data_IF_914414218529
#
_entry.id   IF_914414218529
#
_cell.length_a   1.000
_cell.length_b   1.000
_cell.length_c   1.000
_cell.angle_alpha   90.00
_cell.angle_beta   90.00
_cell.angle_gamma   90.00
#
_symmetry.space_group_name_H-M   'P 1'
#
loop_
_entity.id
_entity.type
_entity.pdbx_description
1 polymer ?
#
# COMPACT_ATOMS: atom_id res chain seq x y z
N UNK A 1 -14.05 -69.64 -21.51
CA UNK A 1 -14.07 -69.23 -20.35
C UNK A 1 -13.04 -67.31 -20.38
N UNK A 2 -12.66 -67.39 -21.43
CA UNK A 2 -11.78 -66.03 -21.06
C UNK A 2 -12.39 -64.59 -21.91
N UNK A 3 -13.44 -65.52 -22.68
CA UNK A 3 -15.14 -64.30 -23.31
C UNK A 3 -15.73 -63.85 -22.27
N UNK A 4 -15.92 -64.26 -21.41
CA UNK A 4 -16.92 -63.94 -20.04
C UNK A 4 -16.46 -62.85 -19.09
N UNK A 5 -14.77 -62.51 -19.24
CA UNK A 5 -13.90 -62.21 -18.45
C UNK A 5 -13.85 -60.74 -19.25
N UNK A 6 -13.52 -60.63 -20.82
CA UNK A 6 -13.06 -59.76 -21.54
C UNK A 6 -14.84 -59.07 -21.44
N UNK A 7 -16.17 -59.47 -22.09
CA UNK A 7 -17.06 -58.64 -21.57
C UNK A 7 -17.52 -57.84 -20.27
N UNK A 8 -16.95 -58.80 -19.38
CA UNK A 8 -17.33 -57.93 -18.16
C UNK A 8 -16.56 -56.38 -17.46
N UNK A 9 -15.41 -57.09 -18.39
CA UNK A 9 -14.53 -55.64 -17.97
C UNK A 9 -14.99 -54.60 -19.21
N UNK A 10 -14.76 -55.10 -20.46
CA UNK A 10 -15.48 -53.85 -21.44
C UNK A 10 -17.03 -53.24 -20.64
N UNK A 11 -17.78 -53.93 -20.48
CA UNK A 11 -19.15 -53.41 -20.04
C UNK A 11 -19.00 -52.46 -18.23
N UNK A 12 -18.15 -53.20 -17.30
CA UNK A 12 -17.62 -51.84 -16.12
C UNK A 12 -16.68 -51.20 -16.65
N UNK A 13 -15.31 -50.66 -17.65
CA UNK A 13 -15.11 -49.96 -18.24
C UNK A 13 -16.06 -48.67 -18.71
N UNK A 14 -17.03 -49.25 -19.90
CA UNK A 14 -17.97 -48.30 -20.13
C UNK A 14 -18.80 -47.58 -19.03
N UNK A 15 -19.28 -48.49 -18.18
CA UNK A 15 -20.12 -47.45 -17.22
C UNK A 15 -19.35 -46.57 -16.36
N UNK A 16 -18.21 -47.23 -16.09
CA UNK A 16 -17.45 -46.38 -14.88
C UNK A 16 -16.98 -45.13 -16.51
N UNK A 17 -16.54 -45.13 -17.50
CA UNK A 17 -16.40 -44.24 -18.38
C UNK A 17 -17.46 -43.25 -18.27
N UNK A 18 -18.38 -43.78 -18.77
CA UNK A 18 -19.76 -42.59 -18.52
C UNK A 18 -20.42 -41.90 -17.14
N UNK A 19 -20.00 -42.54 -16.10
CA UNK A 19 -20.05 -42.36 -14.91
C UNK A 19 -19.20 -41.17 -14.76
N UNK A 20 -17.99 -41.40 -15.11
CA UNK A 20 -16.74 -40.14 -15.03
C UNK A 20 -17.37 -38.88 -16.21
N UNK A 21 -17.58 -38.74 -17.24
CA UNK A 21 -18.24 -38.02 -18.10
C UNK A 21 -19.24 -37.65 -17.48
N UNK A 22 -20.46 -37.87 -16.57
CA UNK A 22 -22.03 -37.32 -16.29
C UNK A 22 -21.04 -36.29 -15.10
N UNK A 23 -20.41 -37.03 -14.09
CA UNK A 23 -19.57 -36.14 -12.93
C UNK A 23 -19.23 -35.16 -13.83
N UNK A 24 -18.17 -35.11 -14.87
CA UNK A 24 -17.46 -33.64 -15.22
C UNK A 24 -18.30 -32.95 -15.94
N UNK A 25 -19.41 -33.59 -16.66
CA UNK A 25 -20.32 -32.77 -17.20
C UNK A 25 -21.63 -31.81 -15.99
N UNK A 26 -21.64 -32.67 -14.75
CA UNK A 26 -22.47 -31.88 -13.84
C UNK A 26 -21.83 -30.98 -13.05
N UNK A 27 -20.32 -31.29 -12.64
CA UNK A 27 -19.34 -29.71 -12.44
C UNK A 27 -19.55 -29.12 -13.04
N UNK A 28 -19.62 -29.17 -14.10
CA UNK A 28 -19.43 -27.73 -15.31
C UNK A 28 -20.65 -26.93 -15.02
N UNK A 29 -21.98 -27.93 -14.87
CA UNK A 29 -23.11 -26.84 -15.06
C UNK A 29 -23.62 -27.00 -13.61
N UNK A 30 -23.10 -27.26 -12.67
CA UNK A 30 -22.89 -27.10 -11.39
C UNK A 30 -23.00 -25.07 -11.17
N UNK A 31 -22.17 -24.68 -11.76
CA UNK A 31 -21.29 -23.34 -11.30
C UNK A 31 -22.99 -22.55 -11.93
N UNK A 32 -23.66 -23.03 -12.86
CA UNK A 32 -24.30 -21.78 -13.24
C UNK A 32 -25.62 -22.45 -13.53
N UNK A 33 -26.12 -23.91 -13.34
CA UNK A 33 -27.46 -24.33 -12.80
C UNK A 33 -27.57 -25.70 -12.33
N UNK A 34 -26.88 -25.27 -10.50
CA UNK A 34 -26.68 -26.09 -9.77
C UNK A 34 -28.41 -26.85 -9.41
N UNK A 35 -29.35 -26.66 -9.57
CA UNK A 35 -30.59 -27.58 -9.33
C UNK A 35 -30.64 -28.53 -10.73
N UNK A 36 -30.38 -28.10 -11.85
CA UNK A 36 -30.24 -28.78 -12.79
C UNK A 36 -29.09 -30.17 -13.01
N UNK A 37 -27.95 -29.59 -12.48
CA UNK A 37 -26.84 -30.50 -12.17
C UNK A 37 -27.29 -31.70 -11.06
N UNK A 38 -27.66 -31.17 -9.88
CA UNK A 38 -27.77 -32.21 -8.91
C UNK A 38 -28.91 -33.01 -9.66
N UNK A 39 -30.19 -32.48 -9.57
CA UNK A 39 -31.25 -33.26 -10.56
C UNK A 39 -30.21 -34.47 -11.65
N UNK A 40 -29.56 -34.19 -12.56
CA UNK A 40 -28.89 -34.95 -13.17
C UNK A 40 -27.78 -36.29 -12.86
N UNK A 41 -27.63 -35.47 -11.71
CA UNK A 41 -26.18 -36.85 -11.25
C UNK A 41 -26.54 -36.70 -9.49
N UNK A 42 -27.92 -37.19 -8.78
CA UNK A 42 -27.94 -36.51 -7.63
C UNK A 42 -27.00 -37.23 -6.92
N UNK A 43 -25.90 -38.25 -7.42
CA UNK A 43 -24.59 -38.46 -6.31
C UNK A 43 -23.70 -37.67 -6.50
N UNK A 44 -23.71 -36.18 -7.14
CA UNK A 44 -22.74 -35.04 -6.79
C UNK A 44 -22.78 -34.62 -5.93
N UNK A 45 -22.23 -34.28 -4.91
CA UNK A 45 -22.21 -33.73 -4.02
C UNK A 45 -21.54 -32.16 -3.69
N UNK A 46 -20.70 -31.89 -4.81
CA UNK A 46 -20.44 -30.93 -5.27
C UNK A 46 -21.75 -30.34 -5.84
N UNK A 47 -22.75 -30.72 -6.55
CA UNK A 47 -23.84 -29.98 -7.21
C UNK A 47 -24.77 -29.74 -6.11
N UNK A 48 -24.67 -30.44 -4.92
CA UNK A 48 -25.66 -30.42 -4.17
C UNK A 48 -25.53 -29.30 -3.51
N UNK A 49 -23.73 -29.19 -3.19
CA UNK A 49 -23.64 -28.08 -2.83
C UNK A 49 -23.70 -26.83 -2.63
N UNK A 50 -23.23 -26.65 -4.41
CA UNK A 50 -23.75 -25.13 -5.13
C UNK A 50 -25.33 -24.63 -4.54
N UNK A 51 -26.69 -26.07 -4.67
CA UNK A 51 -27.62 -25.72 -4.72
C UNK A 51 -27.97 -25.27 -3.31
N UNK A 52 -27.43 -25.67 -2.13
CA UNK A 52 -27.41 -25.22 -0.76
C UNK A 52 -27.00 -23.81 -0.91
N UNK A 53 -25.72 -23.22 -1.46
CA UNK A 53 -25.17 -22.30 -1.45
C UNK A 53 -26.59 -21.00 -2.38
N UNK A 54 -26.61 -21.58 -3.06
CA UNK A 54 -28.24 -20.94 -4.33
C UNK A 54 -29.28 -20.49 -3.40
N UNK A 55 -29.78 -21.68 -2.59
CA UNK A 55 -30.85 -21.02 -1.41
C UNK A 55 -30.56 -20.02 -0.21
N UNK A 56 -28.97 -20.06 0.36
CA UNK A 56 -29.06 -19.99 1.28
C UNK A 56 -28.80 -17.67 0.50
N UNK A 57 -28.25 -17.67 -0.51
CA UNK A 57 -28.03 -16.40 -0.70
C UNK A 57 -29.34 -16.12 -1.22
N UNK A 58 -30.52 -16.68 -1.57
CA UNK A 58 -31.75 -16.11 -1.79
C UNK A 58 -32.55 -16.20 -0.52
N UNK A 59 -32.08 -16.01 0.03
CA UNK A 59 -32.78 -15.74 2.00
C UNK A 59 -34.18 -16.38 2.30
N UNK A 60 -34.36 -17.97 1.23
CA UNK A 60 -35.28 -18.64 2.09
C UNK A 60 -35.26 -19.17 3.34
N UNK A 61 -36.51 -18.75 3.93
CA UNK A 61 -36.99 -19.15 5.37
C UNK A 61 -36.54 -20.46 5.74
N UNK A 62 -36.50 -21.17 4.65
CA UNK A 62 -36.55 -22.91 5.26
C UNK A 62 -34.85 -23.66 5.38
N UNK A 63 -34.79 -24.11 6.57
CA UNK A 63 -33.43 -24.46 7.11
C UNK A 63 -32.67 -25.61 6.43
N UNK A 64 -31.27 -24.82 6.33
CA UNK A 64 -30.62 -26.06 5.00
C UNK A 64 -30.43 -26.91 5.62
N UNK A 65 -30.14 -27.11 7.20
CA UNK A 65 -29.41 -28.21 7.61
C UNK A 65 -29.73 -29.98 7.25
N UNK A 66 -31.11 -30.55 6.70
CA UNK A 66 -31.28 -31.26 6.26
C UNK A 66 -30.14 -31.78 4.87
N UNK A 67 -30.33 -30.41 4.06
CA UNK A 67 -29.64 -30.37 2.72
C UNK A 67 -28.45 -30.55 2.89
N UNK A 68 -27.53 -29.70 4.00
CA UNK A 68 -26.19 -29.95 4.36
C UNK A 68 -26.00 -31.12 5.09
N UNK A 69 -26.56 -31.93 5.95
CA UNK A 69 -26.18 -33.18 5.94
C UNK A 69 -26.62 -34.36 5.09
N UNK A 70 -27.51 -34.37 4.30
CA UNK A 70 -27.48 -35.09 2.97
C UNK A 70 -26.02 -34.79 2.15
N UNK A 71 -25.72 -33.93 1.54
CA UNK A 71 -24.23 -33.03 1.23
C UNK A 71 -23.05 -33.51 2.03
N UNK A 72 -22.71 -34.00 2.90
CA UNK A 72 -21.74 -34.52 4.00
C UNK A 72 -22.13 -36.13 4.40
N UNK A 73 -22.81 -36.54 4.00
CA UNK A 73 -22.90 -37.94 3.52
C UNK A 73 -22.21 -38.20 2.17
N UNK A 74 -21.88 -37.84 1.34
CA UNK A 74 -21.39 -37.82 0.25
C UNK A 74 -20.18 -37.22 -0.10
N UNK A 75 -20.23 -36.15 0.64
CA UNK A 75 -18.80 -35.34 0.53
C UNK A 75 -18.46 -34.25 1.91
N UNK A 76 -17.58 -35.58 2.66
CA UNK A 76 -17.29 -35.24 4.32
C UNK A 76 -16.41 -33.98 4.18
N UNK A 77 -16.00 -33.68 3.36
CA UNK A 77 -14.99 -32.76 3.39
C UNK A 77 -15.36 -30.91 2.88
N UNK A 78 -16.66 -31.03 2.58
CA UNK A 78 -17.54 -29.75 2.39
C UNK A 78 -17.80 -29.09 2.95
N UNK A 79 -16.67 -27.73 2.62
CA UNK A 79 -16.45 -26.65 4.34
C UNK A 79 -17.88 -25.91 4.28
N UNK A 80 -18.65 -25.95 2.48
CA UNK A 80 -20.20 -25.30 2.55
C UNK A 80 -20.82 -25.45 4.02
N UNK A 81 -21.22 -27.41 3.56
CA UNK A 81 -22.22 -27.60 3.86
C UNK A 81 -21.83 -27.81 5.82
N UNK A 82 -20.26 -27.64 5.91
CA UNK A 82 -20.02 -27.78 7.48
C UNK A 82 -20.91 -26.30 8.42
N UNK A 83 -20.61 -25.34 7.29
CA UNK A 83 -20.41 -24.25 7.97
C UNK A 83 -22.30 -23.54 7.98
N UNK A 84 -23.20 -24.82 6.82
CA UNK A 84 -24.01 -24.00 7.19
C UNK A 84 -24.84 -24.79 8.17
N UNK A 85 -24.06 -25.53 8.68
CA UNK A 85 -24.80 -26.98 10.30
C UNK A 85 -23.68 -25.58 11.13
N UNK A 86 -22.96 -24.95 11.49
CA UNK A 86 -22.78 -24.54 12.22
C UNK A 86 -23.42 -22.93 12.59
N UNK A 87 -24.21 -22.61 11.26
CA UNK A 87 -25.11 -21.43 11.27
C UNK A 87 -26.65 -21.81 11.89
N UNK A 88 -26.36 -22.90 11.69
CA UNK A 88 -28.01 -23.37 12.78
C UNK A 88 -27.84 -23.94 14.00
N UNK A 89 -26.75 -23.45 15.08
CA UNK A 89 -26.92 -23.94 15.58
C UNK A 89 -27.08 -22.45 16.72
N UNK A 90 -28.07 -22.81 17.42
CA UNK A 90 -28.14 -21.84 18.86
C UNK A 90 -27.57 -21.78 19.89
N UNK A 91 -26.21 -22.37 19.94
CA UNK A 91 -25.19 -22.32 20.86
C UNK A 91 -24.28 -21.87 20.41
N UNK A 92 -23.66 -20.53 20.95
CA UNK A 92 -22.41 -19.59 20.01
C UNK A 92 -21.17 -20.87 20.14
N UNK A 93 -21.18 -21.92 21.49
CA UNK A 93 -19.82 -22.73 21.83
C UNK A 93 -19.55 -23.39 20.30
N UNK A 94 -21.26 -24.30 20.12
CA UNK A 94 -21.39 -25.35 19.29
C UNK A 94 -20.82 -24.88 17.84
N UNK A 95 -21.56 -23.87 17.54
CA UNK A 95 -21.36 -23.18 16.23
C UNK A 95 -19.92 -23.00 16.27
N UNK A 96 -19.00 -22.82 17.05
CA UNK A 96 -17.61 -22.04 16.59
C UNK A 96 -16.88 -23.15 16.76
N UNK A 97 -17.11 -24.37 17.40
CA UNK A 97 -16.32 -25.51 17.76
C UNK A 97 -16.53 -26.04 16.43
N UNK A 98 -17.60 -26.17 15.73
CA UNK A 98 -17.71 -26.79 14.59
C UNK A 98 -17.24 -26.53 13.09
N UNK A 99 -16.74 -24.59 12.71
CA UNK A 99 -16.76 -23.98 12.20
C UNK A 99 -14.69 -24.13 12.10
N UNK A 100 -14.47 -23.86 13.66
CA UNK A 100 -13.02 -24.36 14.15
C UNK A 100 -12.84 -25.77 13.44
N UNK A 101 -13.28 -26.78 13.45
CA UNK A 101 -13.19 -28.28 13.08
C UNK A 101 -13.42 -28.16 11.49
N UNK A 102 -14.41 -27.60 10.61
CA UNK A 102 -14.22 -27.10 9.85
C UNK A 102 -12.93 -26.55 8.60
N UNK A 103 -12.53 -25.88 9.60
CA UNK A 103 -11.54 -24.39 8.97
C UNK A 103 -10.17 -25.65 8.70
N UNK A 104 -9.97 -26.95 10.10
CA UNK A 104 -9.02 -27.69 10.01
C UNK A 104 -9.06 -28.42 8.69
N UNK A 105 -10.33 -29.30 7.90
CA UNK A 105 -10.94 -29.92 7.37
C UNK A 105 -10.21 -29.56 5.78
N UNK A 106 -10.61 -28.11 5.44
CA UNK A 106 -10.91 -27.45 4.35
C UNK A 106 -10.61 -26.30 4.45
N UNK A 107 -9.67 -25.43 4.08
CA UNK A 107 -9.60 -23.66 4.27
C UNK A 107 -10.37 -23.02 2.82
N UNK A 108 -10.62 -23.54 2.10
CA UNK A 108 -10.59 -22.48 0.66
C UNK A 108 -11.73 -22.01 0.47
N UNK A 109 -12.50 -21.95 1.09
CA UNK A 109 -14.51 -21.27 0.95
C UNK A 109 -15.01 -19.85 1.50
N UNK A 110 -14.99 -19.12 0.85
CA UNK A 110 -15.09 -17.92 1.06
C UNK A 110 -16.30 -17.67 2.75
N UNK A 111 -17.39 -18.72 2.40
CA UNK A 111 -18.24 -18.44 3.30
C UNK A 111 -18.02 -18.92 5.02
N UNK A 112 -17.10 -20.27 4.79
CA UNK A 112 -16.24 -20.56 5.68
C UNK A 112 -14.91 -19.78 6.49
N UNK A 113 -14.43 -18.94 5.63
CA UNK A 113 -13.50 -17.72 6.28
C UNK A 113 -14.09 -16.79 6.70
N UNK A 114 -15.30 -16.28 5.75
CA UNK A 114 -15.85 -15.18 6.58
C UNK A 114 -16.66 -15.31 7.69
N UNK A 115 -17.03 -16.23 7.93
CA UNK A 115 -17.41 -16.79 9.63
C UNK A 115 -16.32 -16.64 10.85
N UNK A 116 -15.17 -17.42 10.35
CA UNK A 116 -14.30 -17.65 11.23
C UNK A 116 -13.52 -16.08 11.23
N UNK A 117 -13.61 -14.89 10.14
CA UNK A 117 -13.07 -14.19 10.74
C UNK A 117 -14.04 -13.14 11.55
N UNK A 118 -15.01 -13.28 11.41
CA UNK A 118 -15.78 -13.08 12.41
C UNK A 118 -15.99 -13.23 14.01
N UNK A 119 -15.53 -14.61 13.74
CA UNK A 119 -15.35 -15.22 15.16
C UNK A 119 -14.17 -15.12 15.80
N UNK A 120 -12.72 -14.77 15.08
CA UNK A 120 -11.89 -14.40 15.20
C UNK A 120 -11.65 -12.36 15.98
N UNK A 121 -12.87 -12.18 15.14
CA UNK A 121 -12.73 -10.21 15.45
C UNK A 121 -13.26 -9.84 16.47
N UNK A 122 -14.56 -11.01 16.96
CA UNK A 122 -15.69 -11.08 17.93
C UNK A 122 -14.73 -11.46 19.41
N UNK A 123 -13.31 -11.98 19.56
CA UNK A 123 -12.37 -12.07 20.33
C UNK A 123 -11.20 -11.59 20.69
N UNK A 124 -11.16 -10.17 19.67
CA UNK A 124 -9.93 -9.52 19.37
C UNK A 124 -8.79 -10.44 19.01
N UNK A 125 -8.59 -11.63 18.75
CA UNK A 125 -7.69 -12.11 18.26
C UNK A 125 -7.06 -11.87 16.77
N UNK A 126 -5.89 -11.27 16.52
CA UNK A 126 -5.44 -10.13 15.33
C UNK A 126 -4.81 -11.19 14.89
N UNK A 127 -4.16 -12.39 15.01
CA UNK A 127 -3.14 -13.15 14.96
C UNK A 127 -4.01 -14.09 13.66
N UNK A 128 -5.11 -15.04 14.02
CA UNK A 128 -6.01 -15.50 13.37
C UNK A 128 -6.59 -14.77 12.33
N UNK A 129 -7.73 -13.98 12.82
CA UNK A 129 -7.97 -12.77 11.79
C UNK A 129 -7.48 -12.67 11.01
N UNK A 130 -6.38 -11.71 11.29
CA UNK A 130 -5.26 -11.46 9.62
C UNK A 130 -4.80 -12.73 9.02
N UNK A 131 -4.81 -14.17 9.25
CA UNK A 131 -4.18 -15.71 9.02
C UNK A 131 -5.45 -15.38 7.58
N UNK A 132 -6.66 -15.69 8.34
CA UNK A 132 -7.99 -15.61 7.62
C UNK A 132 -8.14 -14.64 6.63
N UNK A 133 -7.98 -13.64 6.59
CA UNK A 133 -7.91 -12.47 5.88
C UNK A 133 -6.84 -12.82 4.56
N UNK A 134 -5.50 -12.85 5.12
CA UNK A 134 -4.94 -13.24 3.62
C UNK A 134 -4.77 -14.58 2.87
N UNK A 135 -5.58 -15.65 3.50
CA UNK A 135 -6.39 -16.83 2.50
C UNK A 135 -7.40 -16.12 2.14
N UNK A 136 -8.58 -15.32 2.20
CA UNK A 136 -9.43 -14.43 1.85
C UNK A 136 -8.52 -14.00 0.28
N UNK A 137 -8.05 -12.80 0.95
CA UNK A 137 -7.17 -12.01 -0.21
C UNK A 137 -6.38 -13.02 -1.62
N UNK A 138 -5.93 -14.23 -0.87
CA UNK A 138 -5.10 -15.00 -1.95
C UNK A 138 -6.19 -15.50 -2.73
N UNK A 139 -6.92 -16.08 -2.25
CA UNK A 139 -7.92 -16.87 -3.16
C UNK A 139 -9.20 -16.23 -3.82
N UNK A 140 -9.31 -15.00 -3.51
CA UNK A 140 -10.13 -14.09 -3.63
C UNK A 140 -9.71 -12.89 -3.91
N UNK A 141 -8.80 -12.22 -4.77
CA UNK A 141 -8.52 -10.72 -5.27
C UNK A 141 -9.33 -9.58 -5.09
N UNK A 142 -10.56 -10.42 -5.88
CA UNK A 142 -11.64 -9.47 -6.29
C UNK A 142 -11.92 -8.57 -4.71
N UNK A 143 -12.00 -9.46 -3.30
CA UNK A 143 -12.48 -8.43 -2.08
C UNK A 143 -11.29 -7.52 -1.50
N UNK A 144 -10.06 -7.24 -2.39
CA UNK A 144 -9.46 -6.18 -1.79
C UNK A 144 -10.31 -4.96 -1.37
N UNK A 145 -11.24 -4.60 -1.75
CA UNK A 145 -11.64 -3.08 -1.79
C UNK A 145 -12.53 -3.50 -0.46
N UNK A 146 -13.26 -4.73 -0.04
CA UNK A 146 -13.69 -4.73 0.82
C UNK A 146 -13.04 -5.26 2.11
N UNK A 147 -12.33 -5.94 1.98
CA UNK A 147 -11.28 -6.25 2.79
C UNK A 147 -10.47 -5.49 3.81
N UNK A 148 -10.00 -4.34 2.47
CA UNK A 148 -8.96 -3.59 2.85
C UNK A 148 -9.23 -2.34 4.28
N UNK A 149 -10.38 -1.72 4.13
CA UNK A 149 -11.31 -0.92 6.00
C UNK A 149 -11.11 -2.15 6.55
N UNK A 150 -10.87 -3.41 6.40
CA UNK A 150 -11.01 -3.91 7.88
C UNK A 150 -9.55 -4.16 8.39
N UNK A 151 -8.71 -4.66 7.68
CA UNK A 151 -7.28 -4.60 8.17
C UNK A 151 -6.88 -3.43 8.14
N UNK A 152 -7.29 -1.66 7.61
CA UNK A 152 -6.64 -0.99 8.01
C UNK A 152 -7.37 -0.24 9.37
N UNK A 153 -8.60 -0.98 9.39
CA UNK A 153 -9.50 -0.59 11.09
C UNK A 153 -8.33 -1.29 11.88
N UNK A 154 -7.88 -2.56 11.65
CA UNK A 154 -6.80 -3.45 12.79
C UNK A 154 -5.59 -2.74 12.89
N UNK A 155 -5.12 -2.09 12.04
CA UNK A 155 -3.54 -1.92 11.49
C UNK A 155 -3.70 -0.23 12.59
N UNK A 156 -4.52 -0.24 12.72
CA UNK A 156 -4.76 1.26 13.97
C UNK A 156 -4.39 0.97 15.77
N UNK A 157 -4.72 -0.77 15.40
CA UNK A 157 -4.61 -1.23 17.16
C UNK A 157 -2.90 -1.49 16.94
N UNK A 158 -2.06 -1.11 17.76
CA UNK A 158 -0.66 -1.27 17.71
C UNK A 158 -0.09 -2.88 18.48
N UNK A 159 -1.10 -3.74 19.29
CA UNK A 159 -0.66 -4.91 19.08
C UNK A 159 -0.75 -5.95 17.56
N UNK A 160 -1.77 -5.49 16.92
CA UNK A 160 -1.52 -5.58 15.52
C UNK A 160 -0.18 -5.75 14.69
N UNK A 161 0.40 -4.97 14.90
CA UNK A 161 1.40 -4.88 14.60
C UNK A 161 2.43 -5.69 13.66
N UNK A 162 2.99 -6.85 15.24
CA UNK A 162 3.42 -7.66 14.63
C UNK A 162 2.71 -8.92 13.92
N UNK A 163 1.77 -8.95 13.76
CA UNK A 163 0.86 -10.14 13.18
C UNK A 163 1.04 -9.60 11.39
N UNK A 164 0.98 -8.48 11.61
CA UNK A 164 0.92 -7.90 10.01
C UNK A 164 2.26 -8.12 9.42
N UNK A 165 3.10 -8.10 10.30
CA UNK A 165 4.39 -8.52 9.91
C UNK A 165 4.83 -9.76 9.19
N UNK A 166 4.29 -10.62 10.13
CA UNK A 166 4.02 -11.98 9.89
C UNK A 166 3.41 -12.47 8.66
N UNK A 167 2.34 -11.91 8.31
CA UNK A 167 1.09 -11.97 7.32
C UNK A 167 2.02 -11.46 5.85
N UNK A 168 2.63 -10.31 6.57
CA UNK A 168 3.29 -10.04 4.65
C UNK A 168 4.70 -10.23 4.93
N UNK A 169 5.17 -11.19 5.83
CA UNK A 169 6.36 -11.99 5.29
C UNK A 169 6.97 -12.36 4.00
N UNK A 170 5.44 -13.23 3.54
CA UNK A 170 5.69 -14.59 2.66
C UNK A 170 5.37 -13.32 1.20
N UNK A 171 5.21 -12.29 1.22
CA UNK A 171 5.02 -11.18 -0.12
C UNK A 171 3.79 -11.52 -0.27
N UNK A 172 2.35 -11.63 0.35
CA UNK A 172 1.81 -11.67 -0.67
C UNK A 172 1.39 -10.42 -1.48
N UNK A 173 0.33 -11.42 -2.80
CA UNK A 173 -0.11 -10.13 -3.86
C UNK A 173 -0.38 -8.94 -4.06
N UNK A 174 -1.27 -9.20 -2.67
CA UNK A 174 -2.53 -7.68 -1.99
C UNK A 174 -1.51 -7.17 -1.12
N UNK A 175 -0.18 -7.02 -0.60
CA UNK A 175 0.83 -6.45 0.10
C UNK A 175 1.01 -5.12 0.36
N UNK A 176 1.36 -5.08 -1.38
CA UNK A 176 1.82 -3.49 -1.89
C UNK A 176 0.23 -2.49 -2.18
N UNK A 177 -0.81 -3.08 -2.79
CA UNK A 177 -1.78 -2.66 -2.39
C UNK A 177 -2.48 -1.71 -1.31
N UNK A 178 -2.46 -3.26 -0.46
CA UNK A 178 -2.63 -2.58 1.08
C UNK A 178 -2.05 -1.40 1.56
N UNK A 179 -0.38 -1.79 1.31
CA UNK A 179 0.41 -0.18 1.96
C UNK A 179 -0.24 0.59 1.88
N UNK A 180 -0.31 0.67 0.42
CA UNK A 180 -0.62 1.85 -0.46
C UNK A 180 -2.30 2.56 -0.24
N UNK A 181 -3.12 1.48 0.21
CA UNK A 181 -4.66 1.76 0.92
C UNK A 181 -4.21 2.39 2.24
N UNK A 182 -3.86 1.83 2.78
CA UNK A 182 -3.30 2.47 4.33
C UNK A 182 -2.62 3.50 4.38
N UNK A 183 -1.99 4.11 3.63
CA UNK A 183 -1.52 5.41 3.35
C UNK A 183 -3.03 6.99 3.59
N UNK A 184 -4.11 6.34 2.97
CA UNK A 184 -4.94 6.95 3.27
C UNK A 184 -5.62 7.19 4.32
N UNK A 185 -5.45 6.74 5.27
CA UNK A 185 -5.87 6.44 6.84
C UNK A 185 -4.91 6.95 8.18
N UNK A 186 -5.46 8.15 8.00
CA UNK A 186 -4.56 9.14 9.37
C UNK A 186 -4.23 8.70 10.56
N UNK A 187 -5.21 7.74 11.09
CA UNK A 187 -5.01 6.88 12.43
C UNK A 187 -4.45 6.04 12.19
N UNK A 188 -4.33 5.15 11.05
CA UNK A 188 -2.72 3.90 11.23
C UNK A 188 -1.59 4.89 10.52
N UNK A 189 -1.41 5.87 9.92
CA UNK A 189 -0.23 5.85 9.54
C UNK A 189 1.22 5.99 10.34
N UNK A 190 0.76 5.96 11.67
CA UNK A 190 2.06 5.87 12.75
C UNK A 190 2.33 4.23 12.72
N UNK A 191 1.73 3.67 12.98
CA UNK A 191 1.64 1.92 12.69
C UNK A 191 1.80 1.18 11.30
N UNK A 192 1.53 2.14 10.27
CA UNK A 192 2.09 1.50 8.87
C UNK A 192 3.32 2.14 8.42
N UNK A 193 3.79 3.34 9.77
CA UNK A 193 5.07 3.81 9.23
C UNK A 193 6.56 2.64 10.05
N UNK A 194 5.65 1.90 10.98
CA UNK A 194 6.42 0.83 11.68
C UNK A 194 6.32 -0.24 10.93
N UNK A 195 5.41 -0.68 10.45
CA UNK A 195 5.18 -1.73 9.58
C UNK A 195 6.03 -1.71 8.65
N UNK A 196 6.10 -0.55 7.91
CA UNK A 196 7.06 -0.78 6.80
C UNK A 196 8.07 -0.95 6.97
N UNK A 197 8.70 -0.36 8.33
CA UNK A 197 10.11 -0.66 8.55
C UNK A 197 10.99 -1.53 8.82
N UNK A 198 9.42 -2.69 9.75
CA UNK A 198 10.08 -3.65 9.92
C UNK A 198 9.97 -4.42 8.83
N UNK A 199 9.09 -4.44 7.56
CA UNK A 199 9.34 -4.90 6.28
C UNK A 199 10.57 -4.90 5.03
N UNK A 200 11.29 -3.47 6.27
CA UNK A 200 12.03 -3.27 4.44
C UNK A 200 13.02 -4.14 3.67
N UNK A 201 13.63 -5.03 4.38
CA UNK A 201 14.83 -5.61 4.39
C UNK A 201 14.00 -6.99 3.93
N UNK A 202 12.40 -7.55 4.18
CA UNK A 202 11.93 -8.86 3.90
C UNK A 202 11.33 -8.58 2.44
N UNK A 203 10.92 -7.57 2.41
CA UNK A 203 10.52 -7.45 0.59
C UNK A 203 10.59 -6.62 0.34
N UNK A 204 10.63 -6.13 -1.48
CA UNK A 204 10.50 -4.80 -2.34
C UNK A 204 8.81 -4.28 -2.35
N UNK A 205 8.02 -3.15 -2.11
CA UNK A 205 7.45 -2.68 -2.46
C UNK A 205 7.56 -1.77 -3.89
N UNK A 206 6.57 -1.34 -4.49
CA UNK A 206 6.55 -0.48 -5.43
C UNK A 206 7.22 1.20 -5.35
N UNK A 207 7.74 1.60 -5.81
CA UNK A 207 7.99 2.76 -5.57
C UNK A 207 7.09 3.78 -5.33
N UNK A 208 5.78 3.98 -6.24
CA UNK A 208 4.75 4.90 -5.81
C UNK A 208 3.82 4.47 -4.50
N UNK A 209 4.08 3.26 -3.73
CA UNK A 209 3.93 2.88 -2.45
C UNK A 209 4.77 3.57 -1.21
N UNK A 210 5.71 3.18 -1.41
CA UNK A 210 6.54 4.18 -0.21
C UNK A 210 6.08 6.02 -0.47
N UNK A 211 6.56 6.40 -1.78
CA UNK A 211 5.95 7.73 -2.20
C UNK A 211 5.03 8.20 -1.51
N UNK A 212 4.12 7.41 -1.04
CA UNK A 212 2.05 7.83 -0.51
C UNK A 212 2.32 7.38 0.65
N UNK A 213 3.27 6.54 1.09
CA UNK A 213 3.16 6.59 2.71
C UNK A 213 4.22 8.03 3.12
N UNK A 214 5.23 8.29 2.56
CA UNK A 214 6.25 9.75 3.06
C UNK A 214 5.11 11.04 2.59
N UNK A 215 4.49 10.80 1.72
CA UNK A 215 3.54 11.85 1.56
C UNK A 215 2.35 12.26 2.37
N UNK A 216 1.50 11.04 3.04
CA UNK A 216 0.78 11.07 3.67
C UNK A 216 1.33 11.07 5.55
N UNK A 217 2.27 11.13 5.92
CA UNK A 217 3.25 11.32 7.32
C UNK A 217 3.24 12.70 7.23
N UNK A 218 4.13 13.35 5.70
CA UNK A 218 4.34 14.63 5.72
C UNK A 218 3.20 15.75 6.14
N UNK A 219 2.08 14.99 5.10
CA UNK A 219 0.81 15.94 5.44
C UNK A 219 0.04 15.56 6.52
N UNK A 220 0.16 14.72 7.69
CA UNK A 220 0.12 14.28 8.86
C UNK A 220 0.89 15.14 9.90
N UNK A 221 1.82 15.50 9.51
CA UNK A 221 2.75 16.75 10.46
C UNK A 221 4.01 15.15 11.22
N UNK A 222 3.66 14.17 10.68
CA UNK A 222 4.78 13.25 11.66
C UNK A 222 5.93 12.83 10.40
N UNK A 223 6.81 14.52 10.62
CA UNK A 223 8.03 14.51 9.67
C UNK A 223 9.11 13.46 10.68
N UNK A 224 9.01 12.90 11.51
CA UNK A 224 9.98 12.22 12.09
C UNK A 224 10.03 10.52 11.60
N UNK A 225 9.28 10.39 11.46
CA UNK A 225 8.37 8.71 11.03
C UNK A 225 9.01 9.50 9.21
N UNK A 226 8.22 10.21 8.97
CA UNK A 226 8.79 10.36 6.60
C UNK A 226 10.09 10.30 7.31
N UNK A 227 10.80 11.10 7.71
CA UNK A 227 12.60 11.42 7.74
C UNK A 227 13.48 9.72 7.65
N UNK A 228 12.81 9.15 8.52
CA UNK A 228 13.51 7.99 9.01
C UNK A 228 13.05 7.10 7.76
N UNK A 229 11.74 7.11 7.14
CA UNK A 229 11.65 6.41 5.89
C UNK A 229 12.43 6.33 4.77
N UNK A 230 12.07 7.68 4.36
CA UNK A 230 12.92 8.06 3.21
C UNK A 230 14.57 7.92 2.88
N UNK A 231 15.06 8.24 4.81
CA UNK A 231 16.54 7.90 4.70
C UNK A 231 16.96 6.10 4.42
N UNK A 232 15.95 4.83 5.11
CA UNK A 232 16.46 4.48 4.88
C UNK A 232 15.94 3.31 3.30
N UNK A 233 15.24 4.02 2.65
CA UNK A 233 14.79 3.83 1.01
C UNK A 233 16.17 4.13 0.48
N UNK A 234 16.53 5.58 0.73
CA UNK A 234 17.26 6.19 0.06
C UNK A 234 18.78 5.54 0.35
N UNK A 235 19.02 4.73 0.83
CA UNK A 235 20.50 3.89 1.24
C UNK A 235 21.00 4.58 2.25
N UNK A 236 20.51 6.12 2.58
CA UNK A 236 21.44 7.54 3.40
C UNK A 236 21.64 6.96 4.98
N UNK A 237 22.49 6.21 5.29
CA UNK A 237 22.89 5.41 6.39
C UNK A 237 23.56 6.49 7.32
N UNK A 238 22.82 6.40 8.40
CA UNK A 238 22.66 7.71 9.42
C UNK A 238 23.54 6.92 10.51
N UNK A 239 24.92 7.54 10.76
CA UNK A 239 25.40 7.43 12.12
C UNK A 239 25.27 8.91 12.57
N UNK A 240 24.23 9.12 12.89
CA UNK A 240 24.11 10.11 14.24
C UNK A 240 22.48 11.00 13.72
N UNK A 241 22.63 11.61 14.70
CA UNK A 241 21.48 12.67 15.14
C UNK A 241 22.06 13.93 14.31
N UNK A 242 21.04 14.99 13.37
CA UNK A 242 21.36 15.81 12.30
C UNK A 242 23.12 15.80 12.10
N UNK A 243 23.29 16.26 10.67
CA UNK A 243 24.54 16.58 9.86
C UNK A 243 25.26 16.89 11.07
N UNK A 244 26.42 16.32 12.05
CA UNK A 244 26.99 16.64 12.94
C UNK A 244 27.54 17.94 12.38
N UNK A 245 28.01 19.22 13.26
CA UNK A 245 28.69 20.33 13.08
C UNK A 245 29.62 20.51 11.85
N UNK A 246 30.54 19.38 11.29
CA UNK A 246 31.59 19.64 10.58
C UNK A 246 31.21 19.07 8.81
N UNK A 247 29.89 18.75 8.79
CA UNK A 247 29.54 18.29 7.63
C UNK A 247 28.95 19.29 6.72
N UNK A 248 29.91 19.59 5.94
CA UNK A 248 29.13 20.40 4.55
C UNK A 248 28.01 19.09 4.14
N UNK A 249 26.94 19.86 3.88
CA UNK A 249 25.89 18.80 3.00
C UNK A 249 25.70 19.10 1.57
N UNK A 250 26.16 18.58 0.51
CA UNK A 250 25.64 18.94 -0.58
C UNK A 250 24.25 18.47 -1.09
N UNK A 251 22.92 19.25 -1.53
CA UNK A 251 21.79 18.28 -2.01
C UNK A 251 22.22 17.87 -3.51
N UNK A 252 21.57 16.55 -3.46
CA UNK A 252 21.64 15.71 -4.72
C UNK A 252 20.30 17.01 -5.84
N UNK A 253 20.54 16.26 -6.82
CA UNK A 253 19.36 16.80 -7.65
C UNK A 253 18.20 15.81 -7.87
N UNK A 254 18.31 14.82 -7.03
CA UNK A 254 17.11 13.38 -7.10
C UNK A 254 15.74 13.88 -6.65
N UNK A 255 15.04 13.22 -7.93
CA UNK A 255 13.33 13.67 -8.38
C UNK A 255 12.66 12.35 -7.74
N UNK A 256 13.04 11.50 -7.57
CA UNK A 256 12.21 10.19 -7.50
C UNK A 256 11.14 10.22 -6.59
N UNK A 257 11.51 10.55 -5.09
CA UNK A 257 10.61 10.71 -3.96
C UNK A 257 10.81 11.96 -3.71
N UNK A 258 9.75 13.00 -3.82
CA UNK A 258 8.94 14.38 -3.48
C UNK A 258 8.43 13.52 -2.24
N UNK A 259 8.33 14.97 -1.39
CA UNK A 259 9.07 15.84 -0.73
C UNK A 259 10.59 15.79 -0.49
N UNK A 260 11.49 14.92 -0.13
CA UNK A 260 12.47 14.93 0.36
C UNK A 260 13.52 14.61 -0.93
N UNK A 261 13.19 14.34 -2.01
CA UNK A 261 13.86 15.00 -3.03
C UNK A 261 13.08 16.09 -3.99
N UNK A 262 13.49 16.46 -4.64
CA UNK A 262 13.17 17.76 -5.76
C UNK A 262 12.07 17.66 -6.32
N UNK A 263 10.81 18.19 -6.01
CA UNK A 263 9.64 18.35 -6.88
C UNK A 263 9.84 19.56 -7.83
N UNK A 264 9.66 19.57 -9.36
CA UNK A 264 10.10 20.60 -9.90
C UNK A 264 8.81 20.83 -11.05
N UNK A 265 8.72 21.97 -10.98
CA UNK A 265 7.45 22.55 -11.56
C UNK A 265 7.52 22.28 -13.59
N UNK A 266 6.39 21.98 -13.91
CA UNK A 266 6.79 21.86 -15.48
C UNK A 266 6.09 22.32 -16.49
N UNK A 267 5.09 23.65 -15.29
CA UNK A 267 4.52 24.37 -16.26
C UNK A 267 5.08 25.28 -17.58
N UNK A 268 4.29 25.74 -18.46
CA UNK A 268 4.00 25.97 -19.53
C UNK A 268 4.81 27.50 -19.75
N UNK A 269 4.52 28.21 -18.28
CA UNK A 269 5.12 29.28 -17.85
C UNK A 269 6.39 29.90 -17.29
N UNK A 270 6.92 28.40 -16.59
CA UNK A 270 7.41 28.70 -15.57
C UNK A 270 8.17 27.08 -15.19
N UNK A 271 9.02 26.50 -15.57
CA UNK A 271 9.89 25.07 -15.67
C UNK A 271 11.09 25.43 -14.69
N UNK A 272 11.01 23.81 -14.30
CA UNK A 272 12.57 23.52 -13.86
C UNK A 272 12.89 22.19 -14.50
N UNK A 273 13.93 21.61 -14.51
CA UNK A 273 14.93 20.23 -15.21
C UNK A 273 16.15 19.97 -14.51
N UNK A 274 16.27 18.81 -14.62
CA UNK A 274 17.48 18.44 -14.54
C UNK A 274 18.34 17.98 -15.56
N UNK A 275 19.63 18.23 -15.42
CA UNK A 275 20.61 18.83 -16.45
C UNK A 275 21.87 17.76 -16.30
N UNK A 276 21.81 16.35 -16.99
CA UNK A 276 22.86 15.50 -15.79
C UNK A 276 24.29 15.49 -16.52
N UNK A 277 24.40 16.28 -17.34
CA UNK A 277 25.76 16.14 -17.32
C UNK A 277 26.39 17.84 -18.07
N UNK A 278 26.72 18.80 -17.04
CA UNK A 278 26.93 18.72 -15.66
C UNK A 278 26.03 18.20 -15.10
N UNK A 279 25.54 17.59 -13.99
CA UNK A 279 24.29 18.00 -13.10
C UNK A 279 24.36 19.25 -12.56
N UNK A 280 23.00 19.51 -13.31
CA UNK A 280 22.61 20.87 -12.83
C UNK A 280 20.96 20.94 -12.28
N UNK A 281 20.27 21.79 -12.07
CA UNK A 281 19.14 22.34 -12.18
C UNK A 281 18.85 23.55 -12.88
N UNK A 282 18.27 23.37 -14.20
CA UNK A 282 17.57 24.58 -15.31
C UNK A 282 16.49 24.68 -14.79
N UNK A 283 16.46 26.02 -14.94
CA UNK A 283 15.02 26.69 -15.04
C UNK A 283 14.70 28.04 -16.04
N UNK A 284 13.95 28.43 -16.53
CA UNK A 284 12.91 29.16 -17.23
C UNK A 284 11.77 29.66 -16.52
N UNK A 285 11.54 30.77 -16.90
CA UNK A 285 10.56 32.14 -16.22
C UNK A 285 10.09 33.00 -17.73
N UNK A 286 8.87 32.47 -18.35
CA UNK A 286 8.25 33.44 -19.02
C UNK A 286 7.67 34.72 -18.98
N UNK A 287 8.00 35.82 -19.20
CA UNK A 287 7.80 37.46 -19.14
C UNK A 287 6.36 37.25 -18.78
N UNK A 288 6.14 38.01 -17.36
CA UNK A 288 4.64 38.04 -17.10
C UNK A 288 4.45 37.02 -16.14
N UNK A 289 5.64 36.33 -15.81
CA UNK A 289 5.06 35.28 -15.11
C UNK A 289 5.98 34.69 -13.18
N UNK A 290 5.37 34.00 -12.83
CA UNK A 290 6.39 33.71 -11.11
C UNK A 290 5.53 32.37 -10.61
N UNK A 291 6.39 31.82 -9.63
CA UNK A 291 6.18 30.84 -9.14
C UNK A 291 6.90 29.88 -8.41
N UNK A 292 7.03 28.95 -7.99
CA UNK A 292 7.78 28.05 -7.36
C UNK A 292 8.49 26.66 -8.82
N UNK A 293 9.75 27.14 -8.77
CA UNK A 293 10.38 25.98 -9.80
C UNK A 293 11.10 25.38 -9.30
N UNK A 294 11.34 24.59 -8.01
CA UNK A 294 11.26 23.85 -7.41
C UNK A 294 11.60 23.73 -5.74
N UNK A 295 10.72 22.64 -5.24
CA UNK A 295 11.05 22.63 -3.76
C UNK A 295 11.68 21.02 -3.28
N UNK A 296 12.19 21.08 -1.75
CA UNK A 296 12.52 20.12 -1.30
C UNK A 296 12.43 20.00 0.04
N UNK A 297 12.09 18.97 0.91
CA UNK A 297 12.00 19.09 2.70
C UNK A 297 13.61 18.76 2.63
N UNK A 298 14.20 18.84 3.92
CA UNK A 298 15.64 18.94 4.06
C UNK A 298 15.79 18.82 5.60
N UNK A 299 16.40 18.10 6.61
CA UNK A 299 16.41 18.62 7.46
C UNK A 299 17.65 19.33 7.59
N UNK A 300 17.62 20.18 8.85
CA UNK A 300 18.81 21.67 8.83
C UNK A 300 19.19 21.85 9.97
N UNK A 301 20.61 21.95 10.49
CA UNK A 301 20.82 22.55 12.30
C UNK A 301 20.46 23.48 12.30
N UNK A 302 20.83 24.25 13.73
CA UNK A 302 19.80 25.56 14.66
C UNK A 302 20.21 26.56 13.54
N UNK A 303 21.73 26.81 13.04
CA UNK A 303 22.19 28.00 12.45
C UNK A 303 23.02 27.32 11.49
N UNK A 304 22.76 27.55 10.13
CA UNK A 304 23.54 27.29 8.66
C UNK A 304 24.03 28.15 8.18
N UNK A 305 25.06 28.19 7.01
CA UNK A 305 25.29 28.50 6.15
C UNK A 305 24.84 27.76 4.49
N UNK A 306 23.76 28.69 3.98
CA UNK A 306 23.62 28.39 2.65
C UNK A 306 24.36 29.10 1.12
N UNK A 307 24.45 28.26 0.87
CA UNK A 307 25.48 28.49 -0.22
C UNK A 307 25.37 28.00 -1.72
N UNK A 308 24.92 28.67 -2.68
CA UNK A 308 24.37 27.74 -3.99
C UNK A 308 25.34 29.13 -5.09
N UNK A 309 25.81 28.16 -5.94
CA UNK A 309 26.34 28.52 -6.66
C UNK A 309 25.46 28.22 -8.55
N UNK A 310 25.45 29.36 -9.20
CA UNK A 310 24.33 29.40 -9.74
C UNK A 310 24.75 30.78 -10.98
N UNK A 311 24.28 30.66 -12.12
CA UNK A 311 23.88 31.30 -13.02
C UNK A 311 23.10 31.56 -13.35
N UNK A 312 22.50 33.16 -13.32
CA UNK A 312 21.16 33.91 -14.23
C UNK A 312 21.19 34.92 -15.27
N UNK A 313 20.78 35.07 -16.06
CA UNK A 313 20.17 35.75 -17.08
C UNK A 313 18.85 36.11 -17.78
N UNK A 314 18.48 37.37 -17.42
CA UNK A 314 19.59 38.42 -17.41
C UNK A 314 20.26 39.07 -16.29
N UNK A 315 21.32 38.98 -16.44
CA UNK A 315 22.12 38.80 -14.59
C UNK A 315 21.27 40.35 -13.69
N UNK A 316 20.76 41.33 -14.36
CA UNK A 316 20.09 42.67 -14.04
C UNK A 316 18.51 42.03 -12.92
N UNK A 317 18.33 40.54 -13.51
CA UNK A 317 17.23 39.95 -12.86
C UNK A 317 17.42 38.98 -11.39
N UNK A 318 18.95 38.73 -11.49
CA UNK A 318 19.27 38.38 -10.53
C UNK A 318 18.18 38.45 -8.98
N UNK A 319 18.14 39.50 -9.08
CA UNK A 319 17.07 40.09 -7.63
C UNK A 319 15.74 39.12 -7.77
N UNK A 320 15.35 38.95 -8.62
CA UNK A 320 14.12 38.29 -9.20
C UNK A 320 13.90 36.44 -8.93
N UNK A 321 15.20 35.90 -8.71
CA UNK A 321 15.19 34.64 -8.44
C UNK A 321 15.60 34.81 -6.89
N UNK A 322 14.36 33.53 -5.98
CA UNK A 322 14.76 33.75 -4.85
C UNK A 322 14.81 32.51 -4.08
N UNK A 323 15.04 32.00 -3.02
CA UNK A 323 15.65 31.08 -2.12
C UNK A 323 14.65 31.43 -0.85
N UNK A 324 13.75 30.61 -0.66
CA UNK A 324 12.82 30.71 0.61
C UNK A 324 13.23 28.97 1.84
N UNK A 325 12.90 29.32 3.14
CA UNK A 325 12.80 28.33 3.91
C UNK A 325 11.05 28.42 4.63
N UNK A 326 10.67 27.48 4.73
CA UNK A 326 9.55 27.40 5.35
C UNK A 326 9.60 26.57 6.27
N UNK A 327 9.05 26.59 7.93
CA UNK A 327 9.17 25.65 8.22
C UNK A 327 8.17 24.32 7.67
N UNK A 328 8.63 22.93 8.23
CA UNK A 328 7.56 21.80 7.70
C UNK A 328 6.20 22.00 8.54
N UNK A 329 6.66 22.27 9.73
CA UNK A 329 5.73 21.65 10.80
C UNK A 329 5.01 22.86 10.70
N UNK A 330 5.34 24.21 11.27
CA UNK A 330 4.14 25.55 11.04
C UNK A 330 3.60 25.78 10.24
N UNK A 331 4.57 25.89 9.28
CA UNK A 331 4.45 26.45 7.65
C UNK A 331 4.65 27.98 7.56
N UNK A 332 5.49 28.03 8.92
CA UNK A 332 5.82 29.82 8.73
C UNK A 332 7.04 29.79 8.24
N UNK A 333 7.04 30.71 7.26
CA UNK A 333 8.64 31.36 6.30
C UNK A 333 9.22 32.52 6.89
N UNK A 334 10.49 31.85 7.29
CA UNK A 334 10.91 32.43 8.04
C UNK A 334 12.53 33.26 7.30
N UNK A 335 13.14 32.37 6.03
CA UNK A 335 13.75 33.00 5.62
C UNK A 335 13.40 33.20 3.62
N UNK A 336 13.57 34.52 2.83
CA UNK A 336 13.43 34.55 1.55
C UNK A 336 14.34 35.78 1.09
N UNK A 337 15.26 35.53 0.80
CA UNK A 337 16.32 36.12 0.24
C UNK A 337 16.60 35.83 -1.49
N UNK A 338 16.87 36.67 -2.49
CA UNK A 338 16.94 36.96 -3.71
C UNK A 338 18.61 36.68 -3.62
N UNK A 339 18.92 35.86 -4.74
CA UNK A 339 19.92 35.67 -5.22
C UNK A 339 20.75 36.88 -5.38
N UNK A 340 21.94 36.63 -5.33
CA UNK A 340 23.36 37.81 -5.45
C UNK A 340 24.65 37.03 -6.29
N UNK A 341 25.44 38.04 -6.27
CA UNK A 341 26.67 37.26 -6.86
C UNK A 341 26.95 35.62 -6.30
N UNK A 342 26.96 34.87 -7.58
CA UNK A 342 27.33 33.34 -7.35
C UNK A 342 28.99 33.52 -7.32
N UNK A 343 29.22 32.73 -6.04
CA UNK A 343 28.23 32.20 -4.94
C UNK A 343 27.40 32.52 -3.96
N UNK A 344 26.20 32.76 -4.55
CA UNK A 344 25.34 33.13 -3.34
C UNK A 344 25.44 32.58 -1.99
N UNK A 345 25.54 33.67 -0.74
CA UNK A 345 26.39 32.90 0.65
C UNK A 345 25.18 33.38 1.70
N UNK A 346 24.05 33.02 2.31
CA UNK A 346 23.68 33.65 3.37
C UNK A 346 23.67 32.96 4.79
N UNK A 347 23.77 33.35 5.60
CA UNK A 347 23.56 33.47 6.98
C UNK A 347 22.31 32.95 7.58
N UNK A 348 21.77 31.72 7.82
CA UNK A 348 20.51 31.31 8.36
C UNK A 348 20.77 31.06 10.10
N UNK A 349 20.16 31.74 10.55
CA UNK A 349 19.59 30.88 12.06
C UNK A 349 19.74 31.93 13.13
N UNK A 350 19.36 31.94 14.35
CA UNK A 350 18.93 30.74 14.77
C UNK A 350 17.20 30.41 14.02
N UNK A 351 16.76 29.36 13.68
CA UNK A 351 16.18 29.11 13.21
C UNK A 351 14.68 28.39 14.75
N UNK A 352 13.69 28.59 14.15
CA UNK A 352 12.24 28.23 15.78
C UNK A 352 13.32 26.87 16.10
N UNK A 353 12.98 26.41 17.47
CA UNK A 353 13.14 24.87 18.30
C UNK A 353 12.47 23.89 17.23
N UNK A 354 11.16 24.24 17.13
CA UNK A 354 10.26 23.41 16.10
C UNK A 354 10.73 23.08 14.78
N UNK A 355 11.46 23.38 14.34
CA UNK A 355 11.93 23.63 12.74
C UNK A 355 12.99 22.97 12.13
N UNK A 356 13.50 21.96 12.85
CA UNK A 356 14.92 21.20 12.41
C UNK A 356 14.06 20.58 11.04
N UNK A 357 13.06 20.39 10.56
CA UNK A 357 13.10 19.59 9.26
C UNK A 357 12.36 21.21 8.40
N UNK A 358 12.75 21.72 7.19
CA UNK A 358 12.29 22.77 6.05
C UNK A 358 11.91 22.47 5.27
N UNK A 359 11.63 23.40 4.35
CA UNK A 359 10.94 23.12 3.08
C UNK A 359 11.89 24.00 2.17
N UNK A 360 12.57 23.76 1.64
CA UNK A 360 13.46 24.65 0.41
C UNK A 360 12.99 24.94 -0.50
N UNK A 361 12.74 26.09 -0.81
CA UNK A 361 12.14 26.86 -2.66
C UNK A 361 12.86 27.51 -2.44
N UNK A 362 12.78 27.26 -4.29
CA UNK A 362 13.63 28.40 -5.55
C UNK A 362 12.50 28.62 -6.05
N UNK A 363 12.20 30.02 -6.02
CA UNK A 363 11.12 30.96 -6.43
C UNK A 363 11.45 32.00 -7.72
N UNK A 364 10.78 32.15 -8.53
CA UNK A 364 11.55 33.28 -9.75
C UNK A 364 10.24 33.97 -9.87
N UNK A 365 10.40 35.09 -10.53
CA UNK A 365 9.70 36.36 -11.26
C UNK A 365 10.14 36.90 -12.36
N UNK A 366 9.37 36.44 -13.75
CA UNK A 366 10.05 37.15 -14.90
C UNK A 366 8.80 38.28 -14.98
N UNK A 367 9.36 39.92 -14.36
CA UNK A 367 8.31 40.73 -15.18
C UNK A 367 7.62 41.06 -16.32
N UNK A 368 6.71 41.54 -16.40
CA UNK A 368 5.87 42.03 -18.05
C UNK A 368 6.68 42.48 -18.56
N UNK A 369 7.21 43.82 -18.38
CA UNK A 369 8.12 44.65 -18.75
C UNK A 369 9.92 44.36 -18.79
N UNK A 370 10.61 43.05 -18.64
CA UNK A 370 11.21 42.77 -19.01
C UNK A 370 11.47 41.52 -19.85
N UNK A 371 12.39 40.67 -19.98
CA UNK A 371 13.10 39.82 -20.38
C UNK A 371 12.12 38.19 -20.30
N UNK A 372 12.55 37.22 -20.60
CA UNK A 372 11.87 36.17 -20.17
C UNK A 372 13.71 35.69 -19.04
N UNK A 373 13.16 35.28 -18.40
CA UNK A 373 14.78 34.11 -17.20
C UNK A 373 14.74 33.10 -17.42
N UNK A 374 16.43 33.04 -17.53
CA UNK A 374 16.84 31.74 -17.40
C UNK A 374 18.30 31.94 -16.32
N UNK A 375 18.23 30.50 -15.97
CA UNK A 375 19.26 30.10 -15.20
C UNK A 375 20.01 28.88 -14.38
N UNK A 376 20.42 28.80 -13.75
CA UNK A 376 20.64 27.49 -13.80
C UNK A 376 21.53 27.33 -12.53
N UNK A 377 21.25 26.12 -11.66
CA UNK A 377 21.74 26.18 -10.11
C UNK A 377 22.39 24.91 -10.27
N UNK A 378 23.95 25.11 -10.17
CA UNK A 378 25.03 24.32 -10.32
C UNK A 378 25.21 23.26 -9.35
N UNK A 379 24.78 24.36 -7.73
CA UNK A 379 24.81 23.39 -6.55
C UNK A 379 24.27 24.14 -5.74
N UNK A 380 23.85 23.58 -4.33
CA UNK A 380 23.45 23.66 -2.92
C UNK A 380 24.17 23.74 -1.81
N UNK A 381 25.10 24.28 -1.03
CA UNK A 381 25.18 23.38 0.61
C UNK A 381 25.00 24.38 1.75
N UNK A 382 24.46 22.91 2.44
CA UNK A 382 23.95 23.67 3.82
C UNK A 382 25.35 23.05 4.78
N UNK A 383 26.19 23.78 5.64
CA UNK A 383 26.68 23.55 6.55
C UNK A 383 27.06 24.42 7.95
N UNK A 384 26.60 23.49 8.65
CA UNK A 384 26.67 23.98 10.09
C UNK A 384 27.14 25.18 10.61
N UNK A 385 26.99 25.92 11.60
CA UNK A 385 27.76 26.88 12.01
C UNK A 385 28.12 26.62 13.31
#
# INVERSE_FOLDING_TARGET
MNWLKASLLSVGTASLGGVLAMQAFTNVLANDQPGLAAGAFPLNGFAMERVALDRLNSQTDETLAPLAREVLKQEPLSPVSWTILALEQQDAAQKDEILLAASDLNRRTLMLQSNLLLLYASRDDFANSIAVLNQILTVSPEQEETMFPILIQALKDERSVPEFVEALNNKPDWADSFLKAAAGDRDALANLARLRMLLFDKFLVKPDTDKSIIDALVRAGDLDSATALYRKISGISSSGPAPSAKRQQRLDWGTEMPPFDWWLNRGSGERAQIVDEPERLEFFVRRGKAGVLAERIVSVPQSFTLTIEHDVSPVEQLGDVRFALQCEKTKTRFFDRPLTKSPSKYSVGPIPTDCAVVRLSLLARAWSDKENLNGQIHSIHISAR
#
